data_IF_685368567064
#
_entry.id   IF_685368567064
#
_cell.length_a   1.000
_cell.length_b   1.000
_cell.length_c   1.000
_cell.angle_alpha   90.00
_cell.angle_beta   90.00
_cell.angle_gamma   90.00
#
_symmetry.space_group_name_H-M   'P 1'
#
loop_
_entity.id
_entity.type
_entity.pdbx_description
1 polymer ?
#
# COMPACT_ATOMS: atom_id res chain seq x y z
N UNK A 1 -26.60 4.68 -13.88
CA UNK A 1 -25.60 6.17 -14.51
C UNK A 1 -24.54 5.58 -12.90
N UNK A 2 -24.90 5.71 -11.51
CA UNK A 2 -24.02 5.98 -10.40
C UNK A 2 -22.96 5.14 -10.44
N UNK A 3 -23.11 3.64 -11.05
CA UNK A 3 -22.41 2.83 -11.05
C UNK A 3 -21.39 2.63 -11.72
N UNK A 4 -21.69 2.96 -13.04
CA UNK A 4 -21.02 3.33 -14.28
C UNK A 4 -19.81 4.27 -13.96
N UNK A 5 -20.31 5.35 -13.19
CA UNK A 5 -19.63 6.40 -12.64
C UNK A 5 -18.26 5.99 -11.89
N UNK A 6 -18.89 5.14 -10.87
CA UNK A 6 -18.00 4.81 -9.91
C UNK A 6 -17.14 3.52 -10.37
N UNK A 7 -17.78 2.98 -11.19
CA UNK A 7 -16.42 1.86 -12.00
C UNK A 7 -15.40 2.66 -13.11
N UNK A 8 -16.12 3.47 -13.75
CA UNK A 8 -14.92 4.60 -14.73
C UNK A 8 -13.83 5.42 -13.47
N UNK A 9 -14.24 5.83 -12.08
CA UNK A 9 -13.42 6.30 -10.98
C UNK A 9 -12.21 5.30 -10.71
N UNK A 10 -12.73 4.41 -10.14
CA UNK A 10 -11.91 2.92 -9.85
C UNK A 10 -11.18 2.87 -10.91
N UNK A 11 -11.16 3.08 -12.16
CA UNK A 11 -10.08 2.74 -13.56
C UNK A 11 -9.21 3.48 -13.29
N UNK A 12 -10.00 5.01 -13.35
CA UNK A 12 -8.95 5.79 -13.88
C UNK A 12 -8.21 6.03 -12.31
N UNK A 13 -8.67 5.65 -11.07
CA UNK A 13 -7.75 5.59 -9.83
C UNK A 13 -6.57 4.32 -10.31
N UNK A 14 -7.06 3.00 -10.42
CA UNK A 14 -6.11 2.23 -10.46
C UNK A 14 -5.36 2.22 -11.75
N UNK A 15 -5.59 2.83 -12.94
CA UNK A 15 -4.74 3.31 -13.86
C UNK A 15 -3.44 4.25 -13.49
N UNK A 16 -4.08 5.61 -12.56
CA UNK A 16 -2.67 6.50 -11.77
C UNK A 16 -1.98 5.63 -11.00
N UNK A 17 -2.75 4.84 -10.13
CA UNK A 17 -1.76 4.07 -9.13
C UNK A 17 -0.38 3.08 -10.09
N UNK A 18 -1.46 2.59 -11.39
CA UNK A 18 0.08 2.14 -11.85
C UNK A 18 1.03 2.85 -13.16
N UNK A 19 0.18 3.87 -13.37
CA UNK A 19 1.60 4.75 -14.09
C UNK A 19 2.54 5.23 -12.68
N UNK A 20 1.95 5.84 -11.87
CA UNK A 20 2.73 5.69 -10.67
C UNK A 20 4.07 4.78 -10.31
N UNK A 21 3.79 3.25 -10.02
CA UNK A 21 4.49 2.52 -10.42
C UNK A 21 5.65 2.13 -11.93
N UNK A 22 4.88 2.84 -12.25
CA UNK A 22 5.89 2.68 -14.07
C UNK A 22 6.81 3.90 -14.16
N UNK A 23 6.21 5.18 -13.63
CA UNK A 23 6.64 5.93 -13.61
C UNK A 23 8.45 5.86 -12.78
N UNK A 24 8.33 5.14 -11.89
CA UNK A 24 9.17 4.90 -10.80
C UNK A 24 9.47 3.63 -10.36
N UNK A 25 10.50 3.01 -11.30
CA UNK A 25 11.03 1.59 -11.57
C UNK A 25 12.27 1.66 -10.34
N UNK A 26 12.89 2.43 -10.28
CA UNK A 26 13.82 2.34 -9.35
C UNK A 26 14.26 1.17 -8.15
N UNK A 27 14.79 -0.04 -8.20
CA UNK A 27 14.77 -0.48 -7.56
C UNK A 27 15.11 -0.20 -6.10
N UNK A 28 14.34 -0.86 -4.87
CA UNK A 28 14.66 -0.48 -4.04
C UNK A 28 15.03 -1.87 -2.87
N UNK A 29 15.63 -2.13 -1.61
CA UNK A 29 15.61 -3.06 -0.84
C UNK A 29 15.49 -3.02 0.76
N UNK A 30 14.54 -3.79 1.19
CA UNK A 30 14.15 -3.29 2.71
C UNK A 30 15.12 -4.24 3.51
N UNK A 31 16.12 -3.72 4.10
CA UNK A 31 16.66 -4.14 5.04
C UNK A 31 16.24 -4.00 6.92
N UNK A 32 16.28 -5.52 7.10
CA UNK A 32 16.29 -5.29 8.59
C UNK A 32 17.36 -4.52 9.30
N UNK A 33 17.05 -3.05 10.25
CA UNK A 33 17.98 -2.57 11.11
C UNK A 33 17.78 -2.85 12.17
N UNK A 34 18.84 -2.95 13.54
CA UNK A 34 20.41 -3.37 13.41
C UNK A 34 20.25 -5.33 12.61
N UNK A 35 21.30 -5.54 12.09
CA UNK A 35 21.42 -6.90 11.82
C UNK A 35 21.50 -7.86 12.99
N UNK A 36 20.59 -8.76 13.18
CA UNK A 36 20.24 -9.65 14.06
C UNK A 36 20.81 -10.77 14.11
N UNK A 37 22.25 -10.88 15.27
CA UNK A 37 23.01 -11.69 15.25
C UNK A 37 24.12 -11.58 13.96
N UNK A 38 24.41 -10.48 13.66
CA UNK A 38 25.46 -10.34 12.49
C UNK A 38 25.01 -10.31 10.87
N UNK A 39 23.35 -10.77 11.23
CA UNK A 39 22.82 -11.13 9.66
C UNK A 39 21.96 -9.80 9.13
N UNK A 40 22.34 -9.72 7.62
CA UNK A 40 21.54 -8.93 6.92
C UNK A 40 20.37 -9.08 7.08
N UNK A 41 18.77 -9.15 7.39
CA UNK A 41 17.79 -9.52 6.23
C UNK A 41 17.11 -9.01 5.33
N UNK A 42 17.24 -9.21 4.24
CA UNK A 42 16.49 -8.51 3.28
C UNK A 42 15.58 -9.40 2.26
N UNK A 43 14.44 -8.38 2.16
CA UNK A 43 13.29 -8.60 1.41
C UNK A 43 13.50 -8.44 -0.42
N UNK A 44 13.07 -9.43 -1.13
CA UNK A 44 13.18 -9.23 -2.49
C UNK A 44 13.16 -7.77 -3.18
N UNK A 45 14.42 -7.63 -3.94
CA UNK A 45 14.03 -6.38 -4.85
C UNK A 45 12.39 -5.72 -5.12
N UNK A 46 11.89 -4.63 -4.78
CA UNK A 46 11.14 -4.02 -5.43
C UNK A 46 10.76 -3.01 -6.04
N UNK A 47 10.33 -2.60 -7.11
CA UNK A 47 10.17 -0.78 -7.85
C UNK A 47 9.84 -0.18 -6.57
N UNK A 48 10.18 1.39 -6.08
CA UNK A 48 10.13 2.22 -5.11
C UNK A 48 8.67 2.67 -5.30
N UNK A 49 8.10 3.03 -6.97
CA UNK A 49 7.06 2.83 -7.04
C UNK A 49 5.58 2.02 -6.56
N UNK A 50 5.76 1.05 -6.26
CA UNK A 50 5.23 -0.30 -6.13
C UNK A 50 5.53 -0.46 -4.42
N UNK A 51 6.55 -0.05 -3.92
CA UNK A 51 6.54 0.23 -2.34
C UNK A 51 5.86 1.30 -1.70
N UNK A 52 5.79 2.48 -2.50
CA UNK A 52 5.27 3.66 -2.73
C UNK A 52 3.61 3.44 -2.35
N UNK A 53 2.95 2.76 -3.45
CA UNK A 53 1.20 2.46 -3.77
C UNK A 53 0.94 1.45 -2.61
N UNK A 54 2.02 0.66 -2.26
CA UNK A 54 1.39 -0.86 -1.43
C UNK A 54 1.49 0.33 0.56
N UNK A 55 1.92 1.09 0.43
CA UNK A 55 2.77 1.57 1.67
C UNK A 55 0.97 2.22 1.86
N UNK A 56 0.99 3.16 0.94
CA UNK A 56 -0.46 4.16 0.99
C UNK A 56 -1.64 2.76 1.21
N UNK A 57 -1.86 2.18 0.12
CA UNK A 57 -3.37 1.31 0.62
C UNK A 57 -3.13 0.31 1.64
N UNK A 58 -2.17 -0.11 2.05
CA UNK A 58 -1.72 -0.51 3.54
C UNK A 58 -2.47 0.54 4.57
N UNK A 59 -1.78 1.79 4.71
CA UNK A 59 -2.42 2.87 5.63
C UNK A 59 -3.97 3.08 5.36
N UNK A 60 -4.69 3.24 4.31
CA UNK A 60 -6.12 3.12 4.17
C UNK A 60 -6.50 1.91 4.60
N UNK A 61 -6.23 0.40 4.85
CA UNK A 61 -6.96 -0.70 5.26
C UNK A 61 -6.81 -1.03 6.32
N UNK A 62 -5.41 -0.22 6.97
CA UNK A 62 -5.20 0.04 8.47
C UNK A 62 -6.04 1.00 9.02
N UNK A 63 -6.47 1.99 8.13
CA UNK A 63 -7.47 3.36 9.39
C UNK A 63 -9.16 2.81 8.73
N UNK A 64 -9.00 2.08 8.02
CA UNK A 64 -10.50 1.10 7.93
C UNK A 64 -10.39 0.12 9.21
N UNK A 65 -9.62 -0.67 9.12
CA UNK A 65 -10.02 -1.87 10.35
C UNK A 65 -9.79 -1.09 11.66
N UNK A 66 -9.14 0.46 11.59
CA UNK A 66 -9.09 0.89 13.28
C UNK A 66 -10.53 1.76 12.95
N UNK A 67 -10.95 1.87 12.33
CA UNK A 67 -12.50 2.46 12.36
C UNK A 67 -13.13 1.80 12.62
N UNK A 68 -13.33 0.18 12.06
CA UNK A 68 -14.02 -1.07 12.41
C UNK A 68 -13.97 -1.28 14.22
N UNK A 69 -13.26 -1.71 13.88
CA UNK A 69 -13.09 -1.52 15.75
C UNK A 69 -13.08 -0.85 16.35
N UNK A 70 -13.13 0.47 16.84
CA UNK A 70 -13.62 1.48 17.15
C UNK A 70 -15.21 1.66 17.40
N UNK A 71 -16.19 1.00 15.94
CA UNK A 71 -17.38 1.32 15.97
C UNK A 71 -18.06 0.12 17.21
N UNK A 72 -17.24 -0.76 16.64
CA UNK A 72 -17.77 -2.73 17.79
C UNK A 72 -17.55 -1.79 18.93
N UNK A 73 -16.32 -1.72 19.60
CA UNK A 73 -15.83 -1.45 20.82
C UNK A 73 -16.84 0.06 21.50
N UNK A 74 -17.48 0.67 20.69
CA UNK A 74 -18.29 1.65 21.43
C UNK A 74 -19.75 1.09 21.24
N UNK A 75 -20.00 -0.18 20.58
CA UNK A 75 -21.47 -0.76 20.92
C UNK A 75 -21.05 -2.04 21.63
N UNK A 76 -20.29 -2.22 22.75
CA UNK A 76 -20.00 -3.53 23.45
C UNK A 76 -20.50 -2.94 24.87
#
# INVERSE_FOLDING_TARGET
MKMLLGFILLFLFAGFLGMLVFLNQQKVVLVLTPAYRGIYYMVPEMSLGLLVVLSFLLGILTGYVLALISRLLKHL
#
